data_IF_363712591717
#
_entry.id   IF_363712591717
#
_cell.length_a   1.000
_cell.length_b   1.000
_cell.length_c   1.000
_cell.angle_alpha   90.00
_cell.angle_beta   90.00
_cell.angle_gamma   90.00
#
_symmetry.space_group_name_H-M   'P 1'
#
loop_
_entity.id
_entity.type
_entity.pdbx_description
1 polymer ?
#
# COMPACT_ATOMS: atom_id res chain seq x y z
N UNK A 1 -17.28 -17.99 14.08
CA UNK A 1 -16.89 -18.12 12.45
C UNK A 1 -15.83 -18.46 11.86
N UNK A 2 -15.75 -19.37 11.30
CA UNK A 2 -14.47 -20.06 10.73
C UNK A 2 -13.54 -18.89 9.74
N UNK A 3 -12.48 -19.33 10.35
CA UNK A 3 -11.15 -18.50 9.59
C UNK A 3 -11.35 -17.83 7.79
N UNK A 4 -12.11 -16.92 7.19
CA UNK A 4 -11.83 -16.93 5.78
C UNK A 4 -9.87 -17.03 5.58
N UNK A 5 -9.36 -17.42 5.10
CA UNK A 5 -7.91 -17.66 4.36
C UNK A 5 -7.65 -16.14 3.59
N UNK A 6 -7.07 -15.60 3.53
CA UNK A 6 -6.82 -14.61 1.86
C UNK A 6 -5.16 -14.85 2.03
N UNK A 7 -5.20 -15.41 1.15
CA UNK A 7 -2.96 -15.53 0.29
C UNK A 7 -3.05 -14.93 -0.60
N UNK A 8 -1.62 -14.36 -0.95
CA UNK A 8 -1.30 -13.09 -1.34
C UNK A 8 -0.98 -14.29 -2.49
N UNK A 9 -1.82 -13.81 -3.85
CA UNK A 9 -0.85 -14.92 -4.90
C UNK A 9 0.64 -13.75 -5.49
N UNK A 10 -0.23 -12.44 -5.74
CA UNK A 10 1.38 -11.39 -5.94
C UNK A 10 0.94 -9.96 -5.97
N UNK A 11 2.05 -9.19 -5.61
CA UNK A 11 2.21 -7.76 -5.54
C UNK A 11 3.23 -7.36 -6.78
N UNK A 12 2.58 -6.17 -6.78
CA UNK A 12 3.54 -5.01 -7.82
C UNK A 12 3.53 -3.96 -6.50
N UNK A 13 4.57 -3.48 -5.91
CA UNK A 13 5.00 -2.08 -5.68
C UNK A 13 5.64 -1.21 -6.69
N UNK A 14 5.26 -0.43 -6.51
CA UNK A 14 6.60 0.99 -7.15
C UNK A 14 6.37 2.30 -6.42
N UNK A 15 7.18 2.64 -6.04
CA UNK A 15 7.47 4.19 -5.18
C UNK A 15 8.04 4.89 -6.09
N UNK A 16 7.99 5.93 -5.77
CA UNK A 16 8.53 7.40 -6.63
C UNK A 16 8.32 8.40 -5.29
N UNK A 17 10.25 8.80 -5.46
CA UNK A 17 9.73 10.03 -4.84
C UNK A 17 10.50 11.38 -5.39
N UNK A 18 10.26 12.67 -4.88
CA UNK A 18 10.36 14.13 -5.40
C UNK A 18 10.32 14.81 -5.14
N UNK A 19 10.40 15.96 -5.40
CA UNK A 19 10.10 17.35 -4.88
C UNK A 19 8.53 17.79 -4.56
N UNK A 20 7.95 17.12 -5.57
CA UNK A 20 6.39 16.75 -5.87
C UNK A 20 5.50 15.87 -4.56
N UNK A 21 6.45 15.25 -3.85
CA UNK A 21 5.93 14.42 -2.68
C UNK A 21 6.53 12.33 -2.84
N UNK A 22 6.02 11.61 -1.70
CA UNK A 22 5.75 10.57 -2.28
C UNK A 22 4.93 9.86 -2.38
N UNK A 23 4.67 9.01 -4.05
CA UNK A 23 3.63 8.45 -4.45
C UNK A 23 4.27 7.14 -4.18
N UNK A 24 2.95 6.37 -3.92
CA UNK A 24 3.25 4.98 -3.78
C UNK A 24 1.74 4.16 -4.53
N UNK A 25 2.12 3.33 -5.33
CA UNK A 25 1.12 2.65 -6.16
C UNK A 25 1.80 1.13 -5.80
N UNK A 26 0.84 0.44 -4.88
CA UNK A 26 0.74 -0.95 -4.88
C UNK A 26 -0.34 -1.69 -5.79
N UNK A 27 -0.16 -2.73 -6.27
CA UNK A 27 -1.35 -4.05 -6.80
C UNK A 27 -1.22 -5.08 -6.22
N UNK A 28 -1.99 -5.34 -5.66
CA UNK A 28 -2.43 -6.31 -4.80
C UNK A 28 -3.14 -8.01 -5.38
N UNK A 29 -3.04 -8.94 -5.66
CA UNK A 29 -3.46 -10.12 -6.40
C UNK A 29 -3.62 -10.85 -5.11
N UNK A 30 -4.74 -10.95 -4.24
CA UNK A 30 -5.56 -11.90 -3.38
C UNK A 30 -6.20 -13.19 -4.18
N UNK A 31 -5.81 -14.37 -3.37
CA UNK A 31 -6.75 -15.43 -3.78
C UNK A 31 -8.00 -15.50 -2.03
N UNK A 32 -9.24 -16.05 -2.13
CA UNK A 32 -9.88 -16.52 -0.69
C UNK A 32 -10.26 -17.64 -0.84
N UNK A 33 -10.18 -18.49 0.19
CA UNK A 33 -10.33 -19.60 0.48
C UNK A 33 -11.92 -19.27 0.85
N UNK A 34 -12.88 -19.58 -0.40
CA UNK A 34 -14.53 -19.62 0.25
C UNK A 34 -14.93 -21.32 0.86
N UNK A 35 -15.52 -21.65 1.69
CA UNK A 35 -16.23 -22.24 2.18
C UNK A 35 -17.22 -22.50 1.21
N UNK A 36 -17.69 -24.15 0.51
CA UNK A 36 -18.57 -23.95 -0.17
C UNK A 36 -20.64 -24.19 0.24
N UNK A 37 -20.01 -24.04 1.53
CA UNK A 37 -21.20 -24.32 2.09
C UNK A 37 -21.97 -22.46 2.72
N UNK A 38 -21.16 -21.54 2.62
CA UNK A 38 -21.29 -20.10 2.29
C UNK A 38 -21.90 -19.71 1.15
N UNK A 39 -22.41 -18.69 1.55
CA UNK A 39 -23.12 -18.10 0.24
C UNK A 39 -22.04 -17.34 -0.94
N UNK A 40 -21.39 -18.00 -2.02
CA UNK A 40 -20.85 -17.48 -2.81
C UNK A 40 -20.57 -16.01 -3.45
N UNK A 41 -19.68 -15.06 -3.00
CA UNK A 41 -19.27 -14.14 -3.37
C UNK A 41 -20.22 -13.71 -4.97
N UNK A 42 -21.12 -12.80 -4.82
CA UNK A 42 -21.16 -12.35 -6.04
C UNK A 42 -20.14 -11.79 -6.72
N UNK A 43 -19.78 -11.15 -8.00
CA UNK A 43 -18.92 -10.45 -8.99
C UNK A 43 -18.90 -8.97 -8.31
N UNK A 44 -20.34 -8.18 -7.78
CA UNK A 44 -20.61 -7.54 -7.25
C UNK A 44 -19.79 -7.31 -5.77
N UNK A 45 -20.42 -8.08 -4.76
CA UNK A 45 -19.67 -8.26 -3.72
C UNK A 45 -18.39 -8.74 -3.60
N UNK A 46 -17.13 -9.01 -4.37
CA UNK A 46 -16.38 -9.07 -4.52
C UNK A 46 -15.45 -7.85 -4.75
N UNK A 47 -16.09 -7.18 -5.50
CA UNK A 47 -15.79 -5.20 -6.07
C UNK A 47 -15.85 -4.32 -4.99
N UNK A 48 -16.69 -4.77 -4.03
CA UNK A 48 -17.14 -3.83 -2.88
C UNK A 48 -16.34 -4.35 -2.05
N UNK A 49 -15.43 -5.60 -2.05
CA UNK A 49 -14.76 -6.10 -0.82
C UNK A 49 -13.61 -5.73 -1.36
N UNK A 50 -12.90 -5.75 -3.16
CA UNK A 50 -11.67 -5.10 -3.08
C UNK A 50 -11.38 -3.40 -2.57
N UNK A 51 -12.59 -2.88 -2.99
CA UNK A 51 -12.50 -1.40 -2.53
C UNK A 51 -12.69 -1.16 -1.05
N UNK A 52 -13.29 -1.70 -0.28
CA UNK A 52 -12.52 -1.58 1.28
C UNK A 52 -12.01 -2.15 1.87
N UNK A 53 -11.02 -3.40 0.99
CA UNK A 53 -9.77 -3.44 1.68
C UNK A 53 -8.96 -2.41 0.82
N UNK A 54 -9.21 -1.80 -0.43
CA UNK A 54 -7.93 -0.86 -0.85
C UNK A 54 -8.35 -0.16 -0.09
N UNK A 55 -9.47 0.69 0.40
CA UNK A 55 -9.24 1.99 0.72
C UNK A 55 -9.17 1.98 2.88
N UNK A 56 -9.24 0.40 3.48
CA UNK A 56 -8.28 0.34 4.51
C UNK A 56 -6.89 0.41 4.68
N UNK A 57 -6.70 -0.45 3.56
CA UNK A 57 -4.91 -0.22 3.46
C UNK A 57 -4.34 0.62 3.15
N UNK A 58 -5.24 2.07 2.33
CA UNK A 58 -4.78 2.75 1.67
C UNK A 58 -4.75 3.65 2.83
N UNK A 59 -5.71 4.12 3.71
CA UNK A 59 -5.83 4.67 5.27
C UNK A 59 -4.52 4.18 6.06
N UNK A 60 -4.39 3.05 6.50
CA UNK A 60 -3.62 2.71 7.35
C UNK A 60 -2.28 2.85 6.62
N UNK A 61 -1.94 2.25 5.38
CA UNK A 61 -0.60 3.08 4.79
C UNK A 61 -0.27 4.66 4.86
N UNK A 62 -0.91 5.89 4.75
CA UNK A 62 -1.01 6.96 4.60
C UNK A 62 -0.85 7.33 6.48
N UNK A 63 -1.84 6.54 7.14
CA UNK A 63 -1.33 7.22 8.37
C UNK A 63 -0.05 6.94 9.41
N UNK A 64 0.52 5.32 9.05
CA UNK A 64 2.04 5.06 9.25
C UNK A 64 2.95 6.03 8.43
N UNK A 65 2.41 6.52 7.70
CA UNK A 65 3.69 7.61 7.26
C UNK A 65 3.22 8.44 7.89
N UNK A 66 2.55 8.95 8.09
CA UNK A 66 1.75 10.54 9.03
C UNK A 66 2.87 9.87 10.52
N UNK A 67 2.82 9.08 10.80
CA UNK A 67 3.09 8.77 12.12
C UNK A 67 4.69 9.02 11.91
N UNK A 68 5.24 8.61 10.85
CA UNK A 68 6.94 8.52 10.67
C UNK A 68 7.20 9.60 10.51
N UNK A 69 6.30 10.77 10.23
CA UNK A 69 6.62 12.11 9.58
C UNK A 69 6.93 12.92 10.59
N UNK A 70 5.45 12.36 11.58
CA UNK A 70 5.55 13.40 12.78
C UNK A 70 6.71 13.19 13.55
N UNK A 71 7.18 11.75 13.85
CA UNK A 71 8.91 11.07 14.54
C UNK A 71 9.93 11.35 14.02
N UNK A 72 9.79 11.72 12.91
CA UNK A 72 11.04 12.36 11.96
C UNK A 72 12.11 11.15 11.79
N UNK A 73 11.70 10.45 11.43
CA UNK A 73 12.21 8.87 11.06
C UNK A 73 11.87 8.26 9.97
N UNK A 74 12.44 8.00 9.16
CA UNK A 74 12.53 7.16 7.36
C UNK A 74 13.06 5.68 7.76
N UNK A 75 12.26 4.62 8.58
CA UNK A 75 12.53 3.23 8.13
C UNK A 75 12.50 3.13 6.44
N UNK A 76 11.72 3.41 6.09
CA UNK A 76 11.41 3.25 4.70
C UNK A 76 12.33 3.89 3.55
N UNK A 77 13.41 4.66 3.60
CA UNK A 77 14.59 4.99 2.99
C UNK A 77 13.84 5.70 1.79
N UNK A 78 13.12 6.70 2.25
CA UNK A 78 12.39 7.87 1.15
C UNK A 78 13.58 8.74 0.70
N UNK A 79 14.20 8.94 1.98
CA UNK A 79 15.45 10.24 1.46
C UNK A 79 16.24 9.83 0.73
N UNK A 80 16.83 8.65 0.85
CA UNK A 80 17.37 7.84 -0.29
C UNK A 80 17.39 7.95 -1.66
N UNK A 81 16.27 8.22 -1.64
CA UNK A 81 15.21 7.96 -3.24
C UNK A 81 15.31 9.61 -3.51
N UNK A 82 15.23 10.68 -2.82
CA UNK A 82 14.68 11.85 -2.52
C UNK A 82 15.93 11.80 -3.21
N UNK A 83 17.35 11.96 -2.41
CA UNK A 83 18.48 12.34 -2.68
C UNK A 83 18.89 12.05 -4.11
N UNK A 84 18.84 10.45 -4.54
CA UNK A 84 19.09 10.61 -5.85
C UNK A 84 18.15 11.12 -6.70
N UNK A 85 17.11 11.28 -6.70
CA UNK A 85 16.37 11.83 -7.36
C UNK A 85 16.74 13.49 -8.01
N UNK A 86 17.42 14.31 -6.51
CA UNK A 86 17.54 15.83 -7.07
C UNK A 86 18.88 15.99 -7.19
N UNK A 87 19.78 14.44 -7.54
CA UNK A 87 20.97 14.79 -7.93
C UNK A 87 21.98 14.38 -6.86
N UNK A 88 21.72 14.12 -5.80
CA UNK A 88 22.75 13.47 -5.32
C UNK A 88 23.35 14.04 -3.68
N UNK A 89 22.63 15.11 -3.83
CA UNK A 89 23.58 15.83 -1.93
C UNK A 89 21.97 16.17 -1.50
N UNK A 90 22.13 15.82 0.22
CA UNK A 90 20.86 15.58 1.30
C UNK A 90 21.99 15.28 2.27
N UNK A 91 21.19 16.56 3.12
CA UNK A 91 22.05 16.10 4.50
C UNK A 91 20.88 15.27 5.61
N UNK A 92 21.16 14.75 6.29
CA UNK A 92 20.08 13.43 6.82
C UNK A 92 19.42 14.72 7.78
N UNK A 93 19.90 16.24 8.41
CA UNK A 93 18.94 16.46 9.00
C UNK A 93 18.10 17.58 8.14
N UNK A 94 18.82 17.69 7.36
CA UNK A 94 17.60 18.59 6.35
C UNK A 94 16.17 17.81 5.86
N UNK A 95 16.68 16.31 5.61
CA UNK A 95 15.96 15.29 5.19
C UNK A 95 14.64 15.45 6.50
N UNK A 96 15.38 14.99 7.43
CA UNK A 96 14.30 13.89 8.78
C UNK A 96 13.89 15.41 9.53
N UNK A 97 14.24 16.74 9.75
CA UNK A 97 13.61 17.97 10.39
C UNK A 97 12.58 18.79 9.35
N UNK A 98 13.10 18.67 8.14
CA UNK A 98 12.52 20.18 7.36
C UNK A 98 11.67 19.76 6.35
N UNK A 99 12.21 18.42 5.30
CA UNK A 99 11.69 17.97 4.04
C UNK A 99 10.85 16.79 4.12
N UNK A 100 10.80 15.37 4.93
CA UNK A 100 10.06 14.53 4.96
C UNK A 100 8.62 14.86 5.96
N UNK A 101 8.99 15.64 6.95
CA UNK A 101 7.97 15.64 7.49
C UNK A 101 6.61 16.71 7.04
N UNK A 102 7.26 17.44 6.20
CA UNK A 102 6.25 18.61 5.22
C UNK A 102 6.00 17.60 3.78
N UNK A 103 6.49 16.74 3.51
CA UNK A 103 5.94 15.81 2.45
C UNK A 103 4.49 15.55 1.93
N UNK A 104 4.20 15.90 0.86
CA UNK A 104 2.73 15.12 0.82
C UNK A 104 2.95 13.65 0.30
N UNK A 105 1.69 13.09 0.78
CA UNK A 105 1.30 11.36 0.32
C UNK A 105 0.67 11.19 -0.38
N UNK A 106 1.00 10.44 -1.34
CA UNK A 106 -0.35 9.57 -2.01
C UNK A 106 -0.02 8.64 -2.19
N UNK A 107 -1.07 7.60 -2.07
CA UNK A 107 -0.82 6.28 -1.80
C UNK A 107 -2.10 5.91 -3.01
N UNK A 108 -1.86 4.97 -3.87
CA UNK A 108 -2.94 3.95 -4.51
C UNK A 108 -2.84 2.72 -4.85
N UNK A 109 -3.81 2.42 -4.08
CA UNK A 109 -3.87 0.87 -3.91
C UNK A 109 -5.05 0.26 -4.67
N UNK A 110 -4.68 -1.06 -5.61
CA UNK A 110 -5.46 -1.93 -6.43
C UNK A 110 -5.00 -3.12 -5.88
N UNK A 111 -6.55 -3.52 -5.49
CA UNK A 111 -6.92 -5.45 -4.47
C UNK A 111 -7.46 -5.96 -5.94
N UNK A 112 -7.09 -7.11 -6.51
CA UNK A 112 -7.66 -7.96 -7.24
C UNK A 112 -7.83 -9.64 -6.63
N UNK A 113 -9.20 -9.92 -6.46
CA UNK A 113 -9.61 -10.84 -5.29
C UNK A 113 -9.84 -12.08 -6.60
N UNK A 114 -9.38 -13.21 -6.70
CA UNK A 114 -9.61 -14.73 -7.36
C UNK A 114 -9.93 -15.41 -6.56
N UNK A 115 -10.80 -16.47 -7.27
CA UNK A 115 -11.30 -17.11 -6.75
C UNK A 115 -10.76 -18.27 -6.99
N UNK A 116 -9.85 -19.00 -6.49
CA UNK A 116 -9.81 -20.63 -6.80
C UNK A 116 -10.25 -21.81 -5.66
N UNK A 117 -11.33 -22.05 -5.84
CA UNK A 117 -12.07 -22.67 -5.72
C UNK A 117 -13.05 -23.50 -7.17
N UNK A 118 -12.33 -23.21 -8.18
CA UNK A 118 -12.37 -24.17 -9.49
C UNK A 118 -11.47 -24.50 -10.57
N UNK A 119 -10.81 -25.41 -9.66
CA UNK A 119 -10.13 -26.43 -10.76
C UNK A 119 -10.80 -26.76 -11.88
N UNK A 120 -10.35 -26.22 -12.86
CA UNK A 120 -10.96 -26.27 -14.28
C UNK A 120 -10.82 -27.83 -14.68
#
# INVERSE_FOLDING_TARGET
>A
MKDRTYVLLSHKSKSKVSEEGIKLDLSLQLDVDEDPTEARFTPAKLKELESAVADTLKKDIEGQIKKLQILKVDPAGFGEKYRVARGGELQADEWLDDLFPAMPVQVTIKIRIEKTGMLS
#
